data_IF_554344222592
#
_entry.id   IF_554344222592
#
_cell.length_a   1.000
_cell.length_b   1.000
_cell.length_c   1.000
_cell.angle_alpha   90.00
_cell.angle_beta   90.00
_cell.angle_gamma   90.00
#
_symmetry.space_group_name_H-M   'P 1'
#
loop_
_entity.id
_entity.type
_entity.pdbx_description
1 polymer ?
#
# COMPACT_ATOMS: atom_id res chain seq x y z
N UNK A 1 15.62 2.75 -17.73
CA UNK A 1 14.82 2.11 -16.56
C UNK A 1 13.83 2.40 -15.87
N UNK A 2 12.50 2.01 -15.75
CA UNK A 2 11.52 2.55 -15.27
C UNK A 2 11.51 2.73 -13.67
N UNK A 3 10.45 3.57 -12.83
CA UNK A 3 10.77 3.58 -11.81
C UNK A 3 10.04 2.24 -10.97
N UNK A 4 10.82 2.07 -9.65
CA UNK A 4 10.89 0.78 -9.23
C UNK A 4 9.16 0.74 -8.64
N UNK A 5 8.93 -0.26 -8.87
CA UNK A 5 7.55 -0.84 -8.52
C UNK A 5 6.90 -0.52 -7.34
N UNK A 6 7.45 0.14 -6.20
CA UNK A 6 7.35 0.94 -4.88
C UNK A 6 7.13 2.22 -5.53
N UNK A 7 7.91 2.94 -5.85
CA UNK A 7 7.93 4.35 -6.66
C UNK A 7 6.49 4.42 -7.40
N UNK A 8 6.05 3.56 -7.89
CA UNK A 8 4.99 3.47 -8.76
C UNK A 8 3.49 3.68 -7.71
N UNK A 9 3.62 2.61 -6.48
CA UNK A 9 2.64 2.66 -5.45
C UNK A 9 2.64 3.94 -4.98
N UNK A 10 4.12 4.44 -4.55
CA UNK A 10 3.79 5.79 -3.23
C UNK A 10 3.58 7.02 -4.19
N UNK A 11 3.47 6.46 -5.59
CA UNK A 11 2.82 7.96 -6.54
C UNK A 11 1.58 7.46 -6.60
N UNK A 12 0.75 6.66 -6.50
CA UNK A 12 -0.38 6.42 -6.89
C UNK A 12 -0.95 6.54 -5.79
N UNK A 13 -0.47 5.86 -4.60
CA UNK A 13 -1.56 6.84 -3.18
C UNK A 13 -1.40 8.51 -3.01
N UNK A 14 0.15 9.10 -3.73
CA UNK A 14 0.19 10.47 -3.33
C UNK A 14 -1.25 11.24 -4.20
N UNK A 15 -1.38 10.57 -5.78
CA UNK A 15 -1.93 11.15 -6.40
C UNK A 15 -3.51 10.79 -6.00
N UNK A 16 -3.89 9.79 -4.91
CA UNK A 16 -5.39 9.62 -4.46
C UNK A 16 -6.34 9.91 -5.15
N UNK A 17 -6.62 9.68 -6.78
CA UNK A 17 -7.57 9.98 -7.10
C UNK A 17 -8.53 8.71 -7.48
N UNK A 18 -10.03 9.36 -7.82
CA UNK A 18 -10.82 7.43 -7.82
C UNK A 18 -9.77 6.95 -8.76
N UNK A 19 -9.31 7.22 -9.83
CA UNK A 19 -8.20 6.08 -10.81
C UNK A 19 -7.14 5.78 -10.06
N UNK A 20 -6.63 6.48 -9.42
CA UNK A 20 -5.58 5.86 -8.76
C UNK A 20 -5.78 4.88 -7.62
N UNK A 21 -6.53 5.06 -7.00
CA UNK A 21 -7.50 3.95 -6.05
C UNK A 21 -7.77 2.75 -6.94
N UNK A 22 -8.41 3.03 -8.25
CA UNK A 22 -8.97 2.14 -8.93
C UNK A 22 -7.48 1.24 -8.96
N UNK A 23 -6.65 1.80 -9.89
CA UNK A 23 -5.61 0.94 -9.78
C UNK A 23 -5.12 0.09 -8.94
N UNK A 24 -4.56 0.82 -7.82
CA UNK A 24 -4.46 0.42 -6.50
C UNK A 24 -5.08 -1.11 -5.96
N UNK A 25 -6.50 -0.92 -6.18
CA UNK A 25 -7.44 -2.47 -5.71
C UNK A 25 -7.42 -3.07 -7.00
N UNK A 26 -7.37 -3.33 -8.34
CA UNK A 26 -7.04 -4.27 -9.11
C UNK A 26 -5.48 -4.62 -9.58
N UNK A 27 -4.57 -4.15 -9.61
CA UNK A 27 -3.20 -4.82 -10.00
C UNK A 27 -2.59 -4.38 -8.47
N UNK A 28 -2.61 -3.71 -7.18
CA UNK A 28 -1.91 -4.20 -6.19
C UNK A 28 -2.63 -4.71 -4.83
N UNK A 29 -4.29 -4.95 -5.10
CA UNK A 29 -4.70 -6.06 -4.32
C UNK A 29 -5.02 -4.68 -3.21
N UNK A 30 -5.43 -3.45 -2.76
CA UNK A 30 -5.52 -2.51 -2.37
C UNK A 30 -6.54 -2.73 -1.40
N UNK A 31 -6.21 -2.97 -0.21
CA UNK A 31 -7.74 -2.98 0.86
C UNK A 31 -7.70 -2.46 2.02
N UNK A 32 -8.56 -2.23 2.81
CA UNK A 32 -8.30 -1.96 4.81
C UNK A 32 -8.22 -3.15 5.30
N UNK A 33 -7.11 -2.67 6.20
CA UNK A 33 -6.95 -3.65 7.50
C UNK A 33 -8.01 -4.04 8.35
N UNK A 34 -7.94 -4.76 9.17
CA UNK A 34 -8.59 -4.95 10.79
C UNK A 34 -8.00 -4.90 11.87
N UNK A 35 -8.18 -4.83 12.71
CA UNK A 35 -7.66 -5.93 14.54
C UNK A 35 -6.66 -4.48 14.35
N UNK A 36 -5.59 -4.76 14.87
CA UNK A 36 -4.44 -3.93 15.14
C UNK A 36 -4.54 -2.93 14.56
N UNK A 37 -4.33 -3.33 13.03
CA UNK A 37 -4.33 -2.11 11.74
C UNK A 37 -5.27 -1.68 11.08
N UNK A 38 -6.43 -1.58 12.46
CA UNK A 38 -8.09 -1.60 11.86
C UNK A 38 -7.71 0.03 11.23
N UNK A 39 -8.64 -0.22 9.92
CA UNK A 39 -8.60 1.41 8.79
C UNK A 39 -7.04 2.34 8.53
N UNK A 40 -6.00 1.53 8.71
CA UNK A 40 -4.91 1.36 7.40
C UNK A 40 -5.51 0.66 6.06
N UNK A 41 -4.74 1.75 5.26
CA UNK A 41 -4.69 0.77 3.83
C UNK A 41 -3.81 0.04 3.48
N UNK A 42 -3.56 -0.89 3.05
CA UNK A 42 -2.81 -1.56 2.78
C UNK A 42 -2.66 -2.13 0.85
N UNK A 43 -1.38 -2.66 0.63
CA UNK A 43 -1.42 -3.47 -1.40
C UNK A 43 0.07 -3.94 -1.02
N UNK A 44 0.08 -4.43 -2.12
CA UNK A 44 1.49 -5.63 -2.50
C UNK A 44 2.06 -4.72 -3.79
N UNK A 45 3.37 -4.82 -3.33
CA UNK A 45 3.92 -3.76 -4.35
C UNK A 45 4.96 -5.12 -5.28
N UNK A 46 4.22 -5.40 -6.61
CA UNK A 46 4.20 -6.63 -7.56
C UNK A 46 4.70 -7.93 -6.82
N UNK A 47 4.35 -8.99 -7.41
CA UNK A 47 4.20 -10.77 -7.66
C UNK A 47 5.97 -11.37 -6.80
N UNK A 48 5.37 -11.42 -5.21
CA UNK A 48 6.08 -12.65 -4.69
C UNK A 48 7.81 -11.77 -4.30
N UNK A 49 7.66 -10.90 -2.91
CA UNK A 49 8.95 -10.83 -2.52
C UNK A 49 9.01 -9.67 -2.22
N UNK A 50 8.48 -8.43 -2.61
CA UNK A 50 8.44 -7.05 -1.87
C UNK A 50 7.25 -6.67 -0.99
N UNK A 51 7.50 -6.94 0.23
CA UNK A 51 6.38 -7.39 1.31
C UNK A 51 5.22 -5.64 1.19
N UNK A 52 4.12 -5.69 1.90
CA UNK A 52 3.11 -4.68 1.60
C UNK A 52 3.33 -3.52 2.15
N UNK A 53 3.12 -2.62 1.48
CA UNK A 53 3.09 -1.33 1.66
C UNK A 53 1.55 -1.09 2.75
N UNK A 54 1.79 -0.04 4.55
CA UNK A 54 0.91 0.20 4.79
C UNK A 54 0.30 1.49 4.96
N UNK A 55 -0.39 2.53 5.11
CA UNK A 55 -0.53 3.29 5.40
C UNK A 55 -1.83 3.91 5.42
N UNK A 56 -1.86 5.36 6.56
CA UNK A 56 -3.07 6.13 6.83
C UNK A 56 -3.03 7.15 6.14
N UNK A 57 -4.52 7.56 6.01
CA UNK A 57 -4.37 8.85 5.16
C UNK A 57 -5.49 10.28 5.66
N UNK A 58 -5.87 11.07 5.93
CA UNK A 58 -6.39 12.33 6.49
C UNK A 58 -6.93 12.85 5.20
N UNK A 59 -7.03 13.05 4.27
CA UNK A 59 -7.40 12.93 2.92
C UNK A 59 -6.72 14.44 2.75
N UNK A 60 -5.15 14.60 3.16
CA UNK A 60 -4.18 15.67 3.07
C UNK A 60 -3.13 15.37 2.79
N UNK A 61 -2.60 14.15 3.81
CA UNK A 61 -1.00 13.78 3.97
C UNK A 61 -1.82 12.31 3.74
N UNK A 62 -1.16 11.02 3.29
CA UNK A 62 -0.69 9.73 3.30
C UNK A 62 0.53 9.65 4.33
N UNK A 63 0.46 8.54 5.32
CA UNK A 63 1.65 8.68 6.58
C UNK A 63 2.09 6.98 5.85
N UNK A 64 3.39 6.70 5.31
CA UNK A 64 3.35 5.12 5.23
C UNK A 64 4.05 4.80 6.49
N UNK A 65 3.41 4.00 6.54
CA UNK A 65 3.43 3.43 8.05
C UNK A 65 4.75 2.65 8.17
N UNK A 66 4.39 1.55 6.98
CA UNK A 66 5.29 0.54 6.85
C UNK A 66 5.67 -0.07 5.47
N UNK A 67 6.62 -0.57 4.72
CA UNK A 67 7.56 -1.23 4.07
C UNK A 67 7.82 -2.74 4.35
N UNK A 68 7.99 -3.74 3.94
CA UNK A 68 8.34 -4.72 4.66
C UNK A 68 7.89 -6.31 4.35
N UNK A 69 8.20 -6.94 4.77
CA UNK A 69 7.10 -8.69 4.25
C UNK A 69 6.13 -8.88 5.77
N UNK A 70 5.57 -10.10 4.53
CA UNK A 70 4.45 -10.24 5.66
C UNK A 70 4.85 -11.07 7.20
N UNK A 71 6.17 -11.63 7.31
CA UNK A 71 6.58 -12.29 8.27
C UNK A 71 6.54 -10.95 9.32
N UNK A 72 7.39 -9.73 9.02
CA UNK A 72 7.46 -9.04 9.97
C UNK A 72 6.42 -8.24 10.29
N UNK A 73 5.53 -8.50 9.67
CA UNK A 73 4.32 -7.36 10.21
C UNK A 73 3.32 -8.01 10.88
N UNK A 74 2.85 -9.61 10.69
CA UNK A 74 2.04 -10.64 11.26
C UNK A 74 2.18 -11.20 12.23
N UNK A 75 3.94 -11.61 12.31
CA UNK A 75 4.00 -12.78 13.08
C UNK A 75 3.65 -14.13 12.75
N UNK A 76 4.13 -14.98 12.85
CA UNK A 76 3.81 -16.53 12.58
C UNK A 76 3.00 -17.46 13.90
#
# INVERSE_FOLDING_TARGET
MGPSKLKEVIELVIENSPASIAVLKQRHNMHTLAGKWQGRNECHVANAGDGPVIWSCNGKVAFFEHTGSHDELFGT
#
